data_IF_387870592248
#
_entry.id   IF_387870592248
#
_cell.length_a   1.000
_cell.length_b   1.000
_cell.length_c   1.000
_cell.angle_alpha   90.00
_cell.angle_beta   90.00
_cell.angle_gamma   90.00
#
_symmetry.space_group_name_H-M   'P 1'
#
loop_
_entity.id
_entity.type
_entity.pdbx_description
1 polymer ?
#
# COMPACT_ATOMS: atom_id res chain seq x y z
N UNK A 1 1.58 -3.85 18.50
CA UNK A 1 1.46 -4.82 17.45
C UNK A 1 -0.21 -4.94 17.62
N UNK A 2 -0.85 -5.86 16.50
CA UNK A 2 -2.17 -6.56 16.46
C UNK A 2 -3.11 -5.82 16.92
N UNK A 3 -3.48 -4.08 16.83
CA UNK A 3 -4.87 -3.20 16.97
C UNK A 3 -5.52 -3.43 15.67
N UNK A 4 -5.30 -4.09 14.98
CA UNK A 4 -5.99 -3.86 13.52
C UNK A 4 -5.64 -2.91 11.96
N UNK A 5 -4.62 -1.99 12.26
CA UNK A 5 -3.86 -1.30 11.69
C UNK A 5 -4.02 -1.55 10.34
N UNK A 6 -3.28 -2.68 9.75
CA UNK A 6 -2.75 -2.89 8.17
C UNK A 6 -4.56 -3.64 7.85
N UNK A 7 -5.36 -4.24 8.61
CA UNK A 7 -6.57 -4.37 7.97
C UNK A 7 -7.01 -3.04 7.89
N UNK A 8 -7.77 -1.98 8.94
CA UNK A 8 -7.91 -0.54 8.63
C UNK A 8 -7.59 -0.39 7.36
N UNK A 9 -6.28 0.11 7.17
CA UNK A 9 -5.48 0.52 5.94
C UNK A 9 -6.05 -0.23 4.47
N UNK A 10 -5.80 -1.80 4.43
CA UNK A 10 -6.29 -2.35 3.59
C UNK A 10 -8.06 -2.05 3.30
N UNK A 11 -8.03 -2.31 3.92
CA UNK A 11 -9.94 -2.23 4.16
C UNK A 11 -10.42 -0.44 3.49
N UNK A 12 -10.13 0.56 3.96
CA UNK A 12 -10.17 1.65 3.29
C UNK A 12 -9.22 1.67 1.41
N UNK A 13 -8.51 1.09 1.56
CA UNK A 13 -8.02 1.05 -0.50
C UNK A 13 -9.10 -0.14 -0.64
N UNK A 14 -9.23 -0.93 -0.37
CA UNK A 14 -10.55 -1.88 -0.59
C UNK A 14 -11.55 -1.38 -1.11
N UNK A 15 -12.10 -0.60 -0.54
CA UNK A 15 -13.91 0.22 -0.23
C UNK A 15 -13.17 1.08 -1.61
N UNK A 16 -11.92 1.82 -1.90
CA UNK A 16 -11.79 2.87 -2.44
C UNK A 16 -12.43 2.15 -3.78
N UNK A 17 -11.40 1.24 -4.12
CA UNK A 17 -11.19 0.49 -5.12
C UNK A 17 -12.52 -0.25 -5.82
N UNK A 18 -12.86 -1.07 -4.76
CA UNK A 18 -14.32 -2.05 -5.44
C UNK A 18 -15.41 -0.73 -5.60
N UNK A 19 -15.56 -0.10 -4.54
CA UNK A 19 -17.32 0.48 -4.06
C UNK A 19 -17.36 1.95 -5.19
N UNK A 20 -16.17 2.42 -5.27
CA UNK A 20 -16.07 4.41 -5.63
C UNK A 20 -15.13 4.23 -7.06
N UNK A 21 -14.27 3.20 -7.52
CA UNK A 21 -13.71 3.27 -8.46
C UNK A 21 -12.55 4.31 -8.57
N UNK A 22 -11.96 4.38 -7.11
CA UNK A 22 -10.60 4.80 -6.85
C UNK A 22 -9.39 4.47 -6.79
N UNK A 23 -8.44 4.40 -7.87
CA UNK A 23 -7.51 3.98 -7.40
C UNK A 23 -6.53 4.01 -6.36
N UNK A 24 -5.89 2.85 -5.25
CA UNK A 24 -5.53 2.82 -4.77
C UNK A 24 -3.84 2.72 -4.15
N UNK A 25 -3.18 3.32 -3.53
CA UNK A 25 -1.59 2.50 -3.34
C UNK A 25 -1.37 1.98 -2.35
N UNK A 26 -0.90 0.95 -1.48
CA UNK A 26 -0.53 0.72 -0.40
C UNK A 26 1.28 0.26 -0.47
N UNK A 27 1.60 1.22 0.46
CA UNK A 27 3.04 1.33 0.44
C UNK A 27 3.24 0.30 1.97
N UNK A 28 4.47 -0.41 1.63
CA UNK A 28 4.49 -0.83 2.80
C UNK A 28 6.36 -1.05 3.26
N UNK A 29 6.75 -1.03 4.25
CA UNK A 29 8.08 -1.28 4.62
C UNK A 29 8.56 -2.96 5.11
N UNK A 30 7.56 -2.96 6.44
CA UNK A 30 7.67 -3.90 6.94
C UNK A 30 7.07 -5.46 5.90
N UNK A 31 5.72 -5.69 6.15
CA UNK A 31 5.27 -7.21 5.36
C UNK A 31 5.48 -7.03 3.79
N UNK A 32 5.36 -8.18 3.31
CA UNK A 32 5.27 -8.36 2.04
C UNK A 32 4.00 -8.69 1.48
N UNK A 33 3.82 -8.31 0.09
CA UNK A 33 2.54 -8.37 -0.30
C UNK A 33 2.05 -9.31 -0.41
N UNK A 34 2.59 -10.29 -0.42
CA UNK A 34 1.95 -12.22 0.05
C UNK A 34 1.07 -12.24 1.01
N UNK A 35 1.90 -11.46 2.30
CA UNK A 35 1.23 -11.69 3.49
C UNK A 35 -0.10 -10.94 3.71
N UNK A 36 -0.32 -9.66 3.38
CA UNK A 36 -1.25 -9.09 2.92
C UNK A 36 -2.45 -9.70 2.00
N UNK A 37 -1.85 -10.42 1.46
CA UNK A 37 -3.08 -11.08 0.52
C UNK A 37 -3.75 -12.13 1.05
N UNK A 38 -2.57 -13.18 2.10
CA UNK A 38 -3.47 -14.12 2.71
C UNK A 38 -4.24 -13.31 3.91
N UNK A 39 -3.69 -12.54 4.22
CA UNK A 39 -4.68 -11.66 5.10
C UNK A 39 -6.40 -11.11 4.77
N UNK A 40 -6.18 -10.75 3.60
CA UNK A 40 -7.35 -9.93 3.01
C UNK A 40 -8.37 -11.32 2.33
N UNK A 41 -7.88 -13.00 2.06
CA UNK A 41 -8.77 -13.79 1.66
C UNK A 41 -9.80 -14.31 2.95
N UNK A 42 -9.19 -14.05 4.42
CA UNK A 42 -9.99 -14.43 5.59
C UNK A 42 -11.32 -13.17 5.71
N UNK A 43 -11.24 -12.49 5.07
CA UNK A 43 -12.22 -11.32 4.61
C UNK A 43 -12.77 -11.55 3.61
N UNK A 44 -13.07 -11.90 2.54
CA UNK A 44 -13.48 -12.16 1.48
C UNK A 44 -13.17 -11.07 0.69
N UNK A 45 -12.18 -10.37 0.59
CA UNK A 45 -12.05 -9.46 0.31
C UNK A 45 -10.84 -9.86 -1.30
N UNK A 46 -11.78 -9.76 -2.13
CA UNK A 46 -10.75 -10.52 -3.94
C UNK A 46 -9.66 -9.09 -4.50
N UNK A 47 -8.83 -9.22 -3.59
CA UNK A 47 -7.59 -8.04 -4.35
C UNK A 47 -7.71 -8.22 -6.22
N UNK A 48 -7.42 -9.50 -6.87
CA UNK A 48 -6.80 -9.82 -7.53
C UNK A 48 -7.67 -9.05 -8.76
N UNK A 49 -8.61 -9.14 -8.79
CA UNK A 49 -9.14 -8.37 -10.32
C UNK A 49 -9.02 -6.98 -9.92
N UNK A 50 -9.26 -6.11 -8.51
CA UNK A 50 -8.69 -4.12 -8.60
C UNK A 50 -7.63 -4.35 -9.14
N UNK A 51 -6.13 -5.10 -8.59
CA UNK A 51 -5.07 -5.24 -9.14
C UNK A 51 -4.89 -5.49 -10.83
N UNK A 52 -5.65 -6.63 -11.28
CA UNK A 52 -5.64 -6.92 -12.56
C UNK A 52 -6.43 -5.01 -13.71
N UNK A 53 -7.13 -4.96 -12.72
CA UNK A 53 -7.76 -3.25 -13.08
C UNK A 53 -7.11 -1.82 -12.71
N UNK A 54 -5.66 -2.37 -11.98
CA UNK A 54 -5.00 -0.95 -11.67
C UNK A 54 -5.49 0.01 -10.52
N UNK A 55 -6.91 -0.47 -10.06
CA UNK A 55 -7.53 0.19 -9.11
C UNK A 55 -7.05 -0.03 -7.89
N UNK A 56 -5.93 -1.43 -7.56
CA UNK A 56 -5.24 -1.36 -6.38
C UNK A 56 -3.87 -1.94 -6.86
N UNK A 57 -3.17 -1.47 -5.68
CA UNK A 57 -1.37 -1.36 -6.24
C UNK A 57 -0.80 -2.00 -5.08
N UNK A 58 -0.07 -3.00 -4.36
CA UNK A 58 0.57 -2.89 -2.93
C UNK A 58 1.61 -3.00 -3.63
N UNK A 59 2.79 -2.21 -3.04
CA UNK A 59 4.17 -1.94 -3.14
C UNK A 59 4.92 -1.79 -2.05
N UNK A 60 5.91 -3.13 -1.70
CA UNK A 60 7.02 -3.28 -0.77
C UNK A 60 7.92 -1.98 -0.98
N UNK A 61 8.23 -1.10 -0.23
CA UNK A 61 9.42 0.30 -0.17
C UNK A 61 10.60 -0.51 0.57
N UNK A 62 11.40 -0.78 0.35
CA UNK A 62 13.12 -1.39 0.55
C UNK A 62 14.05 -0.08 0.04
N UNK A 63 14.38 0.39 0.96
CA UNK A 63 15.55 1.94 1.09
C UNK A 63 16.90 1.39 0.83
N UNK A 64 17.58 1.92 -0.33
CA UNK A 64 18.86 1.47 -0.35
C UNK A 64 19.33 2.12 1.15
N UNK A 65 21.02 1.73 0.99
CA UNK A 65 22.13 2.11 1.87
C UNK A 65 21.77 3.60 2.20
N UNK A 66 22.44 3.87 0.83
CA UNK A 66 22.41 5.36 0.31
C UNK A 66 21.31 6.24 0.74
N UNK A 67 19.75 5.64 0.46
CA UNK A 67 18.82 6.58 0.98
C UNK A 67 18.30 6.42 1.99
N UNK A 68 18.70 5.32 2.89
CA UNK A 68 18.20 5.14 4.45
C UNK A 68 18.18 6.82 4.98
N UNK A 69 19.15 8.07 4.74
CA UNK A 69 19.27 9.10 5.59
C UNK A 69 18.84 10.38 4.42
N UNK A 70 18.41 9.42 3.31
CA UNK A 70 17.75 10.89 2.41
C UNK A 70 16.42 10.70 2.39
N UNK A 71 15.31 11.28 3.42
CA UNK A 71 13.68 11.03 3.32
C UNK A 71 13.61 12.07 1.97
N UNK A 72 14.06 12.94 1.62
CA UNK A 72 13.24 13.80 0.44
C UNK A 72 13.39 12.44 -0.85
N UNK A 73 14.12 11.55 -1.20
CA UNK A 73 14.14 11.07 -2.51
C UNK A 73 13.84 9.63 -1.75
N UNK A 74 13.67 8.95 -0.33
CA UNK A 74 12.53 8.05 -0.35
C UNK A 74 10.69 8.64 -0.36
N UNK A 75 10.64 9.74 -0.21
CA UNK A 75 9.26 10.68 -0.43
C UNK A 75 8.49 10.31 -1.62
N UNK A 76 9.91 11.22 -2.78
CA UNK A 76 9.97 11.06 -4.05
C UNK A 76 9.61 9.42 -4.80
N UNK A 77 10.31 8.38 -4.39
CA UNK A 77 10.07 7.37 -5.22
C UNK A 77 8.41 6.92 -4.96
N UNK A 78 7.99 7.55 -3.62
CA UNK A 78 6.88 6.68 -3.17
C UNK A 78 5.94 7.56 -3.80
N UNK A 79 5.87 9.03 -3.94
CA UNK A 79 4.83 9.54 -4.99
C UNK A 79 5.15 9.30 -6.11
N UNK A 80 6.39 8.91 -6.85
CA UNK A 80 6.00 8.39 -8.34
C UNK A 80 5.06 6.93 -8.61
N UNK A 81 5.39 6.00 -7.29
CA UNK A 81 4.65 5.30 -7.51
C UNK A 81 3.20 5.29 -7.56
N UNK A 82 2.79 5.85 -6.86
CA UNK A 82 1.31 6.92 -6.67
C UNK A 82 0.74 7.33 -7.45
N UNK A 83 1.26 7.91 -8.53
CA UNK A 83 1.24 8.56 -9.31
C UNK A 83 1.46 7.59 -10.95
N UNK A 84 2.19 6.53 -10.86
CA UNK A 84 2.25 5.84 -11.80
C UNK A 84 0.99 4.96 -11.98
N UNK A 85 0.61 5.23 -10.77
CA UNK A 85 -1.25 4.66 -11.23
C UNK A 85 -2.02 5.02 -10.74
N UNK A 86 -2.04 6.15 -10.56
CA UNK A 86 -3.04 7.75 -10.74
C UNK A 86 -3.89 7.47 -9.58
N UNK A 87 -3.18 7.13 -8.42
CA UNK A 87 -3.71 7.13 -6.89
C UNK A 87 -4.49 7.84 -6.75
N UNK A 88 -5.85 7.94 -6.59
CA UNK A 88 -6.64 8.70 -5.53
C UNK A 88 -6.38 8.69 -3.95
N UNK A 89 -6.36 7.41 -3.66
CA UNK A 89 -5.76 7.20 -2.07
C UNK A 89 -4.67 6.50 -1.65
N UNK A 90 -3.98 6.71 -0.61
CA UNK A 90 -3.07 5.99 -0.39
C UNK A 90 -2.54 6.04 1.17
N UNK A 91 -1.91 4.24 1.28
CA UNK A 91 -1.81 3.71 2.52
C UNK A 91 0.01 4.09 2.43
N UNK A 92 0.57 4.44 3.74
CA UNK A 92 2.11 4.22 4.00
C UNK A 92 1.94 3.12 5.22
N UNK A 93 2.54 2.13 5.55
CA UNK A 93 2.61 1.30 6.60
C UNK A 93 4.01 0.51 6.76
N UNK A 94 4.01 0.88 8.04
CA UNK A 94 4.69 1.79 8.84
C UNK A 94 5.79 3.09 8.59
N UNK A 95 5.10 4.14 8.79
CA UNK A 95 5.58 5.66 8.67
C UNK A 95 6.75 5.34 10.08
N UNK A 96 6.81 4.49 11.07
CA UNK A 96 7.80 4.51 11.95
C UNK A 96 8.85 3.67 11.22
N UNK A 97 9.20 3.52 10.22
CA UNK A 97 10.75 3.52 9.69
C UNK A 97 10.67 5.17 8.84
N UNK A 98 10.42 5.83 9.56
CA UNK A 98 10.91 7.64 9.15
C UNK A 98 11.30 8.40 10.57
N UNK A 99 10.70 7.07 11.65
CA UNK A 99 11.22 8.11 12.70
C UNK A 99 12.50 7.31 13.71
#
# INVERSE_FOLDING_TARGET
AGTGKSILCMQYLYHGAKNLQQPGVYVTLEEGPHNLWWNTQRFKWDLLPLEQQNLLRIYKFEPTAAMKDNLEEQTRKIVEKAKAVNAKRMVIDSVTAFS
#
